data_IF_928690999857
#
_entry.id   IF_928690999857
#
_cell.length_a   1.000
_cell.length_b   1.000
_cell.length_c   1.000
_cell.angle_alpha   90.00
_cell.angle_beta   90.00
_cell.angle_gamma   90.00
#
_symmetry.space_group_name_H-M   'P 1'
#
loop_
_entity.id
_entity.type
_entity.pdbx_description
1 polymer ?
#
# COMPACT_ATOMS: atom_id res chain seq x y z
N UNK A 1 10.62 9.85 -31.23
CA UNK A 1 10.22 10.69 -29.55
C UNK A 1 11.57 10.77 -29.25
N UNK A 2 11.58 12.02 -28.62
CA UNK A 2 11.99 12.89 -27.73
C UNK A 2 12.01 12.35 -26.42
N UNK A 3 12.72 12.46 -25.53
CA UNK A 3 12.14 11.99 -23.87
C UNK A 3 12.54 13.76 -23.09
N UNK A 4 11.91 14.19 -23.06
CA UNK A 4 11.77 15.89 -22.01
C UNK A 4 12.33 15.76 -20.87
N UNK A 5 11.90 14.77 -19.84
CA UNK A 5 12.07 14.84 -18.79
C UNK A 5 12.34 13.36 -17.97
N UNK A 6 13.08 12.89 -17.99
CA UNK A 6 13.87 11.34 -17.33
C UNK A 6 12.87 11.05 -16.13
N UNK A 7 13.10 11.53 -15.27
CA UNK A 7 11.98 11.44 -13.79
C UNK A 7 10.96 12.87 -13.68
N UNK A 8 9.64 12.87 -14.37
CA UNK A 8 9.23 13.44 -13.76
C UNK A 8 8.40 13.64 -12.61
N UNK A 9 8.21 12.44 -11.57
CA UNK A 9 7.27 12.36 -10.61
C UNK A 9 7.88 10.66 -10.32
N UNK A 10 7.22 10.40 -9.11
CA UNK A 10 7.53 9.16 -8.24
C UNK A 10 5.86 8.72 -8.35
N UNK A 11 5.50 7.47 -8.43
CA UNK A 11 3.83 6.93 -8.65
C UNK A 11 4.13 5.85 -7.52
N UNK A 12 2.62 5.96 -6.53
CA UNK A 12 2.55 5.34 -5.71
C UNK A 12 2.16 3.69 -6.26
N UNK A 13 2.14 2.76 -5.75
CA UNK A 13 1.57 1.33 -6.25
C UNK A 13 -0.22 1.72 -6.13
N UNK A 14 -0.44 1.81 -5.70
CA UNK A 14 -1.90 2.28 -4.97
C UNK A 14 -1.99 2.99 -6.22
N UNK A 15 -1.99 3.95 -7.18
CA UNK A 15 -1.98 4.97 -8.07
C UNK A 15 -1.75 3.87 -9.52
N UNK A 16 -0.65 3.24 -9.47
CA UNK A 16 -0.63 2.17 -10.41
C UNK A 16 -1.52 1.24 -10.69
N UNK A 17 -2.12 0.55 -9.57
CA UNK A 17 -3.35 -0.24 -9.48
C UNK A 17 -4.42 0.26 -10.30
N UNK A 18 -4.54 1.35 -9.74
CA UNK A 18 -5.84 1.96 -9.95
C UNK A 18 -5.86 2.40 -11.59
N UNK A 19 -4.59 2.70 -12.08
CA UNK A 19 -4.52 3.20 -13.82
C UNK A 19 -4.64 1.65 -14.20
N UNK A 20 -3.87 0.52 -14.09
CA UNK A 20 -3.74 -0.91 -14.45
C UNK A 20 -5.18 -1.82 -14.72
N UNK A 21 -6.02 -1.14 -13.39
CA UNK A 21 -7.40 -1.28 -13.37
C UNK A 21 -8.47 -0.87 -14.72
N UNK A 22 -8.40 0.49 -14.42
CA UNK A 22 -8.70 1.17 -15.11
C UNK A 22 -8.78 1.02 -17.17
N UNK A 23 -7.42 0.54 -17.23
CA UNK A 23 -7.23 0.36 -18.57
C UNK A 23 -7.58 -1.45 -18.95
N UNK A 24 -8.04 -2.20 -17.61
CA UNK A 24 -8.31 -3.50 -17.70
C UNK A 24 -9.94 -3.12 -17.99
N UNK A 25 -10.67 -2.36 -17.75
CA UNK A 25 -12.12 -1.84 -17.91
C UNK A 25 -12.64 -1.41 -19.38
N UNK A 26 -11.57 -0.70 -19.91
CA UNK A 26 -11.60 0.21 -21.01
C UNK A 26 -11.30 -1.10 -22.16
N UNK A 27 -10.48 -1.98 -22.00
CA UNK A 27 -10.25 -3.03 -22.71
C UNK A 27 -11.50 -4.03 -22.94
N UNK A 28 -12.15 -4.57 -21.93
CA UNK A 28 -13.26 -5.20 -21.69
C UNK A 28 -13.94 -5.14 -23.18
N UNK A 29 -14.42 -4.09 -23.27
CA UNK A 29 -15.42 -3.27 -24.61
C UNK A 29 -14.34 -3.54 -26.20
N UNK A 30 -13.52 -3.70 -26.49
CA UNK A 30 -12.44 -3.51 -27.49
C UNK A 30 -11.93 -4.69 -27.51
N UNK A 31 -11.85 -6.28 -27.19
CA UNK A 31 -10.81 -6.87 -26.74
C UNK A 31 -10.91 -8.10 -28.24
N UNK A 32 -9.50 -8.30 -29.16
CA UNK A 32 -9.10 -9.01 -29.88
C UNK A 32 -7.96 -8.92 -30.77
N UNK A 33 -7.12 -7.69 -30.72
CA UNK A 33 -6.12 -7.13 -31.41
C UNK A 33 -4.81 -8.03 -31.46
N UNK A 34 -4.13 -8.96 -32.10
CA UNK A 34 -2.87 -9.70 -32.00
C UNK A 34 -1.51 -8.48 -31.19
N UNK A 35 -1.51 -7.21 -31.92
CA UNK A 35 -0.49 -6.37 -31.94
C UNK A 35 -0.49 -5.67 -30.32
N UNK A 36 -1.25 -6.00 -29.33
CA UNK A 36 -1.70 -5.70 -28.20
C UNK A 36 -1.19 -6.79 -27.15
N UNK A 37 -0.72 -8.14 -27.87
CA UNK A 37 -0.25 -9.16 -26.56
C UNK A 37 0.59 -9.13 -25.93
N UNK A 38 1.78 -8.25 -26.10
CA UNK A 38 3.25 -8.06 -24.80
C UNK A 38 2.40 -7.25 -24.12
N UNK A 39 1.79 -5.33 -24.52
CA UNK A 39 1.17 -4.99 -23.88
C UNK A 39 0.50 -5.52 -22.58
N UNK A 40 -0.57 -6.28 -22.68
CA UNK A 40 -1.83 -7.06 -22.73
C UNK A 40 -0.53 -8.20 -21.03
N UNK A 41 -0.08 -9.08 -21.02
CA UNK A 41 0.89 -9.50 -20.73
C UNK A 41 1.68 -8.58 -19.90
N UNK A 42 2.31 -7.26 -19.76
CA UNK A 42 3.09 -6.55 -18.89
C UNK A 42 2.24 -6.18 -18.18
N UNK A 43 0.48 -5.56 -17.89
CA UNK A 43 -0.35 -5.06 -17.56
C UNK A 43 -0.93 -6.26 -16.59
N UNK A 44 -1.17 -7.34 -17.02
CA UNK A 44 -2.06 -8.88 -16.11
C UNK A 44 -0.91 -8.59 -15.58
N UNK A 45 0.71 -8.89 -15.67
CA UNK A 45 2.15 -9.25 -14.48
C UNK A 45 2.13 -8.37 -13.47
N UNK A 46 1.84 -7.08 -13.90
CA UNK A 46 1.71 -6.00 -12.79
C UNK A 46 0.56 -5.74 -12.29
N UNK A 47 -0.63 -6.06 -12.95
CA UNK A 47 -1.42 -6.35 -11.72
C UNK A 47 -1.61 -7.35 -11.14
N UNK A 48 -1.34 -8.58 -11.99
CA UNK A 48 -1.01 -9.92 -10.77
C UNK A 48 -0.21 -9.41 -9.66
N UNK A 49 0.78 -8.88 -9.97
CA UNK A 49 1.78 -8.32 -8.54
C UNK A 49 0.98 -7.53 -7.92
N UNK A 50 0.78 -6.48 -7.95
CA UNK A 50 -0.06 -5.49 -7.04
C UNK A 50 -1.31 -5.98 -6.47
N UNK A 51 -2.04 -7.48 -7.05
CA UNK A 51 -2.86 -7.65 -6.39
C UNK A 51 -2.66 -8.81 -5.51
N UNK A 52 -1.51 -9.24 -5.01
CA UNK A 52 -1.08 -10.38 -4.34
C UNK A 52 -0.97 -10.13 -3.14
N UNK A 53 -1.21 -10.95 -2.44
CA UNK A 53 -1.10 -11.06 -0.77
C UNK A 53 -0.16 -10.22 -0.03
N UNK A 54 1.09 -10.13 -0.89
CA UNK A 54 2.11 -9.99 -0.36
C UNK A 54 2.24 -7.91 -0.33
N UNK A 55 1.37 -7.32 -1.46
CA UNK A 55 0.90 -6.12 -1.67
C UNK A 55 -0.09 -5.74 -1.46
N UNK A 56 -0.09 -4.52 0.03
CA UNK A 56 -1.33 -4.19 0.60
C UNK A 56 -2.00 -3.20 -0.40
N UNK A 57 -1.51 -2.78 -1.09
CA UNK A 57 -1.80 -1.62 -1.64
C UNK A 57 -3.44 -1.88 -2.63
N UNK A 58 -3.57 -3.21 -2.42
CA UNK A 58 -5.50 -3.35 -2.82
C UNK A 58 -6.38 -3.22 -1.43
N UNK A 59 -6.02 -2.71 -0.16
CA UNK A 59 -6.62 -2.61 0.66
C UNK A 59 -6.43 -0.84 1.28
N UNK A 60 -5.59 -0.46 0.32
CA UNK A 60 -5.27 1.25 0.06
C UNK A 60 -6.75 1.98 -0.35
N UNK A 61 -7.17 3.25 0.15
CA UNK A 61 -7.90 4.43 -0.53
C UNK A 61 -7.34 5.78 -1.09
N UNK A 62 -7.97 6.05 -1.66
CA UNK A 62 -7.48 7.87 -2.13
C UNK A 62 -7.55 8.16 -0.51
N UNK A 63 -8.47 8.29 0.16
CA UNK A 63 -9.10 8.36 1.48
C UNK A 63 -7.82 8.15 2.92
N UNK A 64 -7.59 7.34 2.47
CA UNK A 64 -6.95 6.72 3.41
C UNK A 64 -5.56 7.40 3.55
N UNK A 65 -4.99 7.50 2.42
CA UNK A 65 -3.72 7.72 2.02
C UNK A 65 -3.44 9.94 2.36
N UNK A 66 -4.43 10.54 1.81
CA UNK A 66 -4.76 11.53 2.24
C UNK A 66 -4.94 12.00 3.76
N UNK A 67 -5.57 11.10 4.69
CA UNK A 67 -5.65 11.22 5.78
C UNK A 67 -4.08 10.70 6.73
N UNK A 68 -3.62 9.66 5.92
CA UNK A 68 -1.96 9.87 6.63
C UNK A 68 -0.74 10.94 6.30
N UNK A 69 -1.23 11.55 4.79
CA UNK A 69 -0.70 12.65 4.70
C UNK A 69 -1.09 14.22 5.83
N UNK A 70 -2.14 14.27 5.94
CA UNK A 70 -2.75 15.00 7.22
C UNK A 70 -1.92 14.96 8.13
N UNK A 71 -2.89 13.54 8.71
CA UNK A 71 -1.87 13.10 10.40
C UNK A 71 -0.38 13.52 10.28
N UNK A 72 0.30 12.84 9.02
CA UNK A 72 1.96 13.77 9.47
C UNK A 72 2.23 14.60 9.57
N UNK A 73 1.26 15.81 8.98
CA UNK A 73 1.11 16.85 9.09
C UNK A 73 1.00 18.02 9.89
N UNK A 74 -0.18 17.05 10.62
CA UNK A 74 -0.64 17.91 12.15
C UNK A 74 0.02 16.97 13.04
N UNK A 75 1.14 15.62 13.01
CA UNK A 75 1.98 15.32 14.18
C UNK A 75 3.21 16.35 14.17
N UNK A 76 3.41 16.06 15.98
CA UNK A 76 4.80 16.75 16.13
C UNK A 76 5.91 16.10 15.63
N UNK A 77 5.88 15.49 14.30
CA UNK A 77 7.21 14.74 13.93
C UNK A 77 8.23 15.06 13.27
N UNK A 78 9.18 15.05 13.22
CA UNK A 78 10.18 15.24 12.13
C UNK A 78 9.81 14.88 11.14
N UNK A 79 10.06 15.72 9.54
CA UNK A 79 9.61 15.61 8.58
C UNK A 79 10.03 14.32 7.96
N UNK A 80 9.27 13.35 7.46
CA UNK A 80 9.34 12.78 6.36
C UNK A 80 9.58 12.83 5.19
N UNK A 81 10.83 12.65 4.00
CA UNK A 81 11.08 13.06 2.96
C UNK A 81 10.28 12.64 1.71
N UNK A 82 9.63 12.77 0.59
CA UNK A 82 8.86 12.27 -0.13
C UNK A 82 9.13 10.93 -0.63
N UNK A 83 11.01 10.36 -0.98
CA UNK A 83 10.83 9.41 -0.99
C UNK A 83 10.30 8.08 0.55
N UNK A 84 10.93 8.59 1.76
CA UNK A 84 9.90 7.87 2.99
C UNK A 84 8.59 7.60 3.17
N UNK A 85 7.82 9.00 2.69
CA UNK A 85 6.43 8.57 2.47
C UNK A 85 5.95 8.06 1.58
N UNK A 86 6.53 7.81 0.40
CA UNK A 86 6.12 7.06 -0.62
C UNK A 86 6.41 5.80 -0.45
N UNK A 87 7.76 5.42 0.51
CA UNK A 87 7.52 4.08 1.01
C UNK A 87 6.78 3.42 1.78
N UNK A 88 6.23 4.45 3.11
CA UNK A 88 5.46 4.20 3.98
C UNK A 88 4.16 3.94 3.01
N UNK A 89 3.76 4.55 2.04
CA UNK A 89 2.37 4.20 1.42
C UNK A 89 2.30 2.86 0.73
N UNK A 90 3.05 2.72 0.09
CA UNK A 90 3.60 0.83 -0.55
C UNK A 90 3.98 0.08 0.03
N UNK A 91 4.68 -0.19 1.53
CA UNK A 91 4.39 -1.07 2.29
C UNK A 91 4.14 -1.12 3.66
N UNK A 92 3.46 0.16 3.85
CA UNK A 92 2.57 0.06 5.02
C UNK A 92 3.27 -0.85 6.61
N UNK A 93 4.39 0.19 6.73
CA UNK A 93 5.51 -0.86 7.65
C UNK A 93 4.30 -0.20 9.29
N UNK A 94 4.27 -1.33 9.86
CA UNK A 94 3.03 -1.66 11.49
C UNK A 94 4.49 -2.11 12.15
N UNK A 95 5.46 -2.48 11.93
CA UNK A 95 6.53 -2.68 13.06
C UNK A 95 7.66 -1.48 13.09
N UNK A 96 8.47 -2.29 14.02
CA UNK A 96 9.78 -0.64 14.45
C UNK A 96 10.63 -1.40 13.37
N UNK A 97 11.18 -2.28 13.40
CA UNK A 97 11.79 -2.93 12.40
C UNK A 97 11.88 -2.34 10.89
N UNK A 98 10.19 -2.49 10.34
CA UNK A 98 10.06 -1.82 8.85
C UNK A 98 10.09 -0.79 8.57
N UNK A 99 10.25 0.34 9.73
CA UNK A 99 10.46 1.91 9.89
C UNK A 99 12.06 2.11 9.81
N UNK A 100 12.37 1.46 10.74
CA UNK A 100 13.61 1.71 10.32
C UNK A 100 14.89 0.82 9.41
N UNK A 101 13.97 0.15 8.56
CA UNK A 101 14.56 -0.18 7.10
C UNK A 101 14.03 0.91 6.43
N UNK A 102 13.35 1.80 6.32
CA UNK A 102 12.45 2.75 5.65
C UNK A 102 13.30 4.22 5.83
N UNK A 103 13.14 4.95 7.21
CA UNK A 103 13.84 6.06 7.76
C UNK A 103 15.68 5.83 8.21
N UNK A 104 16.27 6.84 6.48
CA UNK A 104 17.56 6.45 6.89
C UNK A 104 17.89 7.23 8.51
N UNK A 105 18.80 7.01 8.97
CA UNK A 105 18.92 7.47 10.72
C UNK A 105 18.39 7.84 11.56
N UNK A 106 17.35 6.83 11.73
CA UNK A 106 15.83 7.05 12.27
C UNK A 106 15.87 7.12 14.10
N UNK A 107 16.76 6.53 14.49
CA UNK A 107 17.38 6.66 15.75
C UNK A 107 18.04 8.00 15.66
N UNK A 108 18.50 8.30 14.93
CA UNK A 108 19.49 9.62 15.31
C UNK A 108 18.22 11.17 14.91
N UNK A 109 17.17 10.92 14.50
CA UNK A 109 15.88 11.69 13.92
C UNK A 109 14.65 11.22 14.75
N UNK A 110 14.34 10.29 14.73
CA UNK A 110 12.70 10.21 15.85
C UNK A 110 13.11 9.59 17.24
N UNK A 111 12.64 9.92 18.57
CA UNK A 111 12.99 9.47 19.57
C UNK A 111 11.35 8.30 19.61
N UNK A 112 11.89 7.21 20.40
CA UNK A 112 11.02 5.66 20.62
C UNK A 112 9.90 6.51 20.43
N UNK A 113 9.09 7.45 21.16
CA UNK A 113 7.90 7.90 21.46
C UNK A 113 7.36 8.46 20.08
N UNK A 114 8.55 8.79 19.13
CA UNK A 114 7.73 9.25 17.97
C UNK A 114 7.82 8.64 16.69
N UNK A 115 8.18 7.06 17.11
CA UNK A 115 8.26 5.73 16.47
C UNK A 115 6.77 5.39 16.35
N UNK A 116 6.90 5.41 17.85
CA UNK A 116 5.74 4.67 18.29
C UNK A 116 4.13 5.24 17.36
N UNK A 117 3.94 6.71 17.64
CA UNK A 117 2.99 7.50 17.21
C UNK A 117 3.21 7.32 15.73
N UNK A 118 4.46 7.35 15.03
CA UNK A 118 4.07 6.97 13.46
C UNK A 118 3.81 5.37 13.35
N UNK A 119 3.83 4.39 14.00
CA UNK A 119 3.23 3.48 13.95
C UNK A 119 1.66 3.51 13.89
N UNK A 120 0.98 4.23 15.07
CA UNK A 120 -0.31 4.28 15.47
C UNK A 120 -1.00 5.32 14.22
N UNK A 121 -0.51 6.39 13.57
CA UNK A 121 -0.40 6.79 12.53
C UNK A 121 -1.16 5.80 11.25
N UNK A 122 -0.09 5.05 11.16
CA UNK A 122 -0.25 3.98 10.01
C UNK A 122 -1.29 2.61 10.40
N UNK A 123 -1.42 2.33 11.42
CA UNK A 123 -2.20 1.73 11.52
C UNK A 123 -3.54 1.96 11.75
N UNK A 124 -3.75 3.40 11.94
CA UNK A 124 -5.18 4.50 12.01
C UNK A 124 -5.45 5.04 10.74
N UNK A 125 -4.49 4.84 9.53
CA UNK A 125 -4.98 5.32 8.39
C UNK A 125 -4.51 3.93 7.17
N UNK A 126 -3.58 4.16 6.54
CA UNK A 126 -3.08 3.15 5.76
C UNK A 126 -3.84 2.00 5.93
N UNK A 127 -3.24 0.94 7.50
CA UNK A 127 -3.68 -0.07 7.87
C UNK A 127 -5.16 -0.49 8.21
N UNK A 128 -6.02 0.31 8.30
CA UNK A 128 -7.09 0.32 9.02
C UNK A 128 -7.68 -0.89 8.39
N UNK A 129 -8.02 -0.76 7.31
CA UNK A 129 -8.74 -2.01 5.98
C UNK A 129 -8.22 -3.28 6.30
N UNK A 130 -6.81 -3.27 6.31
CA UNK A 130 -5.72 -4.70 6.55
C UNK A 130 -6.02 -5.43 7.92
N UNK A 131 -5.92 -4.39 8.77
CA UNK A 131 -6.30 -5.23 10.27
C UNK A 131 -7.94 -5.62 10.93
N UNK A 132 -8.65 -4.68 10.08
CA UNK A 132 -9.77 -5.02 10.04
C UNK A 132 -9.81 -6.46 9.41
N UNK A 133 -9.72 -6.78 7.90
CA UNK A 133 -9.96 -8.07 7.26
C UNK A 133 -9.19 -9.27 8.30
N UNK A 134 -7.93 -9.12 9.01
CA UNK A 134 -6.97 -9.91 9.68
C UNK A 134 -8.00 -10.28 10.64
N UNK A 135 -8.63 -9.20 11.83
CA UNK A 135 -8.97 -9.91 12.98
C UNK A 135 -10.54 -10.28 12.44
N UNK A 136 -11.37 -10.49 11.14
CA UNK A 136 -12.67 -10.81 10.69
C UNK A 136 -12.24 -12.18 10.27
N UNK A 137 -10.84 -12.68 9.38
CA UNK A 137 -10.18 -14.00 9.72
C UNK A 137 -10.41 -14.70 10.28
N UNK A 138 -9.62 -14.15 11.90
CA UNK A 138 -9.26 -14.79 12.90
C UNK A 138 -10.60 -14.98 13.99
N UNK A 139 -11.22 -13.90 14.36
CA UNK A 139 -12.72 -14.80 14.51
C UNK A 139 -13.49 -16.09 13.79
N UNK A 140 -13.51 -15.69 12.21
CA UNK A 140 -14.21 -16.90 11.88
C UNK A 140 -13.33 -18.24 11.75
N UNK A 141 -11.70 -18.33 12.06
CA UNK A 141 -11.16 -19.25 12.13
C UNK A 141 -11.65 -20.42 13.82
N UNK A 142 -11.93 -19.18 14.66
CA UNK A 142 -11.71 -19.57 16.28
C UNK A 142 -13.66 -19.97 16.57
N UNK A 143 -14.11 -19.65 15.60
CA UNK A 143 -15.39 -20.23 15.29
C UNK A 143 -15.54 -21.68 14.82
N UNK A 144 -14.69 -21.53 13.07
CA UNK A 144 -14.76 -23.35 13.18
C UNK A 144 -13.97 -23.92 13.59
N UNK A 145 -12.80 -23.76 14.46
CA UNK A 145 -12.54 -24.76 15.42
C UNK A 145 -13.05 -25.07 17.19
N UNK A 146 -13.98 -24.06 17.21
CA UNK A 146 -15.12 -24.39 17.83
C UNK A 146 -16.15 -25.32 17.93
N UNK A 147 -16.95 -25.41 16.42
CA UNK A 147 -17.29 -26.55 15.86
C UNK A 147 -16.55 -27.49 15.95
N UNK A 148 -15.56 -27.91 15.68
CA UNK A 148 -14.96 -29.38 15.53
C UNK A 148 -14.19 -29.62 16.45
N UNK A 149 -14.62 -28.75 17.69
CA UNK A 149 -14.27 -29.72 19.49
C UNK A 149 -16.01 -30.22 20.20
N UNK A 150 -17.02 -29.38 19.49
CA UNK A 150 -18.10 -30.23 19.66
C UNK A 150 -18.81 -31.38 19.04
N UNK A 151 -17.86 -31.42 17.94
CA UNK A 151 -18.43 -33.27 17.18
C UNK A 151 -17.33 -34.33 17.70
#
# INVERSE_FOLDING_TARGET
MKVLLINEGSLSDFEVLSLMQERKEQRLHKSAMVEYAERNWMDHKVLKFLTQSHSHCSTLSSSSIQDFLKELEQADLPTLSSAEKLQFINHIPMELVDIHLIIEDCAGRFSEAQVDELIRIVERTLAAELLEQRRNAESAQTEEAADEVEE
#
